data_IF_419200881195
#
_entry.id   IF_419200881195
#
_cell.length_a   1.000
_cell.length_b   1.000
_cell.length_c   1.000
_cell.angle_alpha   90.00
_cell.angle_beta   90.00
_cell.angle_gamma   90.00
#
_symmetry.space_group_name_H-M   'P 1'
#
loop_
_entity.id
_entity.type
_entity.pdbx_description
1 polymer ?
#
# COMPACT_ATOMS: atom_id res chain seq x y z
N UNK A 1 -18.41 37.45 10.47
CA UNK A 1 -18.93 36.80 11.03
C UNK A 1 -19.86 35.25 10.77
N UNK A 2 -18.92 34.49 11.19
CA UNK A 2 -19.73 33.25 10.80
C UNK A 2 -20.94 33.05 11.40
N UNK A 3 -22.05 32.44 10.32
CA UNK A 3 -23.26 32.19 11.00
C UNK A 3 -22.84 30.90 11.83
N UNK A 4 -22.71 30.75 13.00
CA UNK A 4 -22.80 29.93 14.28
C UNK A 4 -24.43 30.25 13.94
N UNK A 5 -25.18 28.70 12.91
CA UNK A 5 -26.53 28.92 13.65
C UNK A 5 -27.09 29.35 14.76
N UNK A 6 -27.75 30.54 15.60
CA UNK A 6 -28.03 30.79 16.51
C UNK A 6 -29.62 29.91 16.46
N UNK A 7 -29.17 28.46 16.63
CA UNK A 7 -30.24 27.63 17.14
C UNK A 7 -30.92 27.61 17.97
N UNK A 8 -31.80 28.72 18.12
CA UNK A 8 -32.71 28.54 19.03
C UNK A 8 -33.52 27.12 19.40
N UNK A 9 -32.86 26.31 20.49
CA UNK A 9 -33.48 25.05 20.98
C UNK A 9 -34.75 24.69 20.82
N UNK A 10 -35.52 26.15 21.36
CA UNK A 10 -37.38 26.48 21.03
C UNK A 10 -38.15 25.68 19.88
N UNK A 11 -37.18 25.84 18.75
CA UNK A 11 -38.03 26.24 17.53
C UNK A 11 -37.94 24.37 16.69
N UNK A 12 -38.33 24.14 17.06
CA UNK A 12 -38.25 22.29 16.40
C UNK A 12 -38.32 22.08 14.91
N UNK A 13 -38.67 23.15 14.43
CA UNK A 13 -38.72 23.40 13.04
C UNK A 13 -37.01 23.74 12.33
N UNK A 14 -36.34 24.50 12.83
CA UNK A 14 -35.23 24.59 12.90
C UNK A 14 -33.95 23.51 12.95
N UNK A 15 -34.38 22.51 13.71
CA UNK A 15 -33.40 21.25 14.45
C UNK A 15 -33.52 20.41 13.32
N UNK A 16 -34.83 20.00 12.68
CA UNK A 16 -35.42 19.50 11.76
C UNK A 16 -34.59 19.61 10.36
N UNK A 17 -34.79 20.94 9.93
CA UNK A 17 -33.79 21.48 8.64
C UNK A 17 -32.28 21.07 8.85
N UNK A 18 -31.68 21.47 9.66
CA UNK A 18 -30.31 21.45 10.18
C UNK A 18 -30.28 19.68 10.27
N UNK A 19 -30.75 18.69 10.64
CA UNK A 19 -31.09 17.67 10.54
C UNK A 19 -30.83 16.85 9.36
N UNK A 20 -31.71 17.36 8.79
CA UNK A 20 -32.27 17.02 7.21
C UNK A 20 -31.02 17.51 6.25
N UNK A 21 -30.39 18.82 6.10
CA UNK A 21 -29.23 18.96 5.68
C UNK A 21 -27.78 18.44 5.99
N UNK A 22 -27.81 17.91 7.12
CA UNK A 22 -26.47 17.69 7.71
C UNK A 22 -26.57 15.96 7.03
N UNK A 23 -28.28 15.30 7.15
CA UNK A 23 -28.32 14.08 6.18
C UNK A 23 -27.49 14.07 4.79
N UNK A 24 -28.41 14.97 4.41
CA UNK A 24 -28.07 15.28 2.81
C UNK A 24 -26.73 15.56 2.66
N UNK A 25 -25.99 16.15 3.03
CA UNK A 25 -24.38 16.37 3.04
C UNK A 25 -23.73 15.33 3.41
N UNK A 26 -23.96 13.98 4.25
CA UNK A 26 -23.74 13.13 4.38
C UNK A 26 -23.89 11.93 3.54
N UNK A 27 -25.03 12.07 2.92
CA UNK A 27 -25.07 11.48 1.86
C UNK A 27 -24.06 11.40 0.72
N UNK A 28 -24.10 13.01 0.14
CA UNK A 28 -23.24 13.74 -1.01
C UNK A 28 -22.20 13.19 -1.03
N UNK A 29 -21.58 13.52 0.67
CA UNK A 29 -20.05 12.90 0.99
C UNK A 29 -19.77 11.13 0.48
N UNK A 30 -20.28 10.70 1.08
CA UNK A 30 -20.34 9.27 0.35
C UNK A 30 -20.48 9.03 -0.91
N UNK A 31 -21.41 9.40 -1.67
CA UNK A 31 -21.70 9.27 -3.07
C UNK A 31 -20.53 9.78 -3.75
N UNK A 32 -19.85 10.75 -3.39
CA UNK A 32 -18.37 11.56 -4.07
C UNK A 32 -17.30 10.39 -3.78
N UNK A 33 -17.39 10.18 -2.31
CA UNK A 33 -16.29 9.21 -2.21
C UNK A 33 -16.23 7.51 -2.98
N UNK A 34 -17.41 6.93 -3.10
CA UNK A 34 -18.13 6.03 -4.08
C UNK A 34 -17.42 6.02 -5.39
N UNK A 35 -18.05 6.90 -6.07
CA UNK A 35 -17.64 7.61 -7.33
C UNK A 35 -15.52 7.58 -7.25
N UNK A 36 -15.03 8.14 -6.76
CA UNK A 36 -13.46 8.25 -6.62
C UNK A 36 -12.90 6.94 -6.83
N UNK A 37 -13.98 6.15 -5.74
CA UNK A 37 -13.59 4.95 -5.51
C UNK A 37 -13.34 3.60 -6.97
N UNK A 38 -14.87 3.82 -7.16
CA UNK A 38 -15.26 3.39 -8.81
C UNK A 38 -14.39 3.83 -9.91
N UNK A 39 -13.84 5.42 -10.18
CA UNK A 39 -12.98 5.78 -10.78
C UNK A 39 -11.27 5.07 -10.52
N UNK A 40 -11.07 4.75 -9.79
CA UNK A 40 -10.04 4.74 -9.21
C UNK A 40 -9.63 2.96 -9.54
N UNK A 41 -10.84 1.98 -9.15
CA UNK A 41 -10.98 0.96 -9.97
C UNK A 41 -10.53 0.54 -11.31
N UNK A 42 -11.12 1.02 -11.82
CA UNK A 42 -11.38 1.27 -13.22
C UNK A 42 -10.04 1.69 -13.94
N UNK A 43 -9.13 2.52 -13.39
CA UNK A 43 -7.62 3.01 -13.51
C UNK A 43 -6.98 1.57 -13.50
N UNK A 44 -6.82 1.12 -12.19
CA UNK A 44 -6.30 -0.12 -11.80
C UNK A 44 -6.40 -0.85 -13.06
N UNK A 45 -7.67 -1.43 -13.29
CA UNK A 45 -7.94 -2.86 -14.53
C UNK A 45 -7.12 -2.33 -15.66
N UNK A 46 -7.24 -0.94 -16.05
CA UNK A 46 -6.71 -0.05 -17.44
C UNK A 46 -5.69 -0.58 -17.49
N UNK A 47 -4.63 -0.39 -16.62
CA UNK A 47 -3.24 -0.49 -16.06
C UNK A 47 -2.80 -1.74 -15.88
N UNK A 48 -4.02 -2.30 -15.47
CA UNK A 48 -3.30 -4.22 -15.24
C UNK A 48 -3.59 -4.44 -16.79
N UNK A 49 -4.87 -4.25 -17.18
CA UNK A 49 -4.76 -4.96 -18.88
C UNK A 49 -3.35 -4.74 -19.88
N UNK A 50 -2.76 -3.33 -19.76
CA UNK A 50 -1.70 -3.00 -20.86
C UNK A 50 -0.77 -3.54 -20.26
N UNK A 51 -0.30 -3.70 -18.43
CA UNK A 51 0.27 -4.20 -18.12
C UNK A 51 0.73 -5.74 -18.54
N UNK A 52 -0.40 -6.78 -18.51
CA UNK A 52 -0.38 -8.04 -18.98
C UNK A 52 -0.02 -8.08 -20.23
N UNK A 53 -0.96 -7.68 -21.39
CA UNK A 53 -0.47 -7.61 -22.52
C UNK A 53 0.89 -7.32 -22.88
N UNK A 54 1.65 -5.86 -22.72
CA UNK A 54 2.98 -5.74 -22.55
C UNK A 54 3.68 -6.87 -22.10
N UNK A 55 3.51 -7.33 -21.15
CA UNK A 55 4.60 -8.44 -20.59
C UNK A 55 4.16 -9.90 -21.21
N UNK A 56 3.16 -9.84 -21.68
CA UNK A 56 2.90 -11.14 -22.63
C UNK A 56 3.18 -11.13 -23.83
N UNK A 57 3.11 -9.80 -24.49
CA UNK A 57 4.44 -9.68 -25.93
C UNK A 57 6.07 -10.30 -25.59
N UNK A 58 6.21 -9.70 -24.57
CA UNK A 58 7.96 -9.52 -23.81
C UNK A 58 8.05 -11.14 -24.17
N UNK A 59 7.38 -11.74 -23.17
CA UNK A 59 7.48 -13.21 -22.55
C UNK A 59 7.25 -14.26 -24.38
N UNK A 60 5.98 -13.87 -24.85
CA UNK A 60 6.31 -14.39 -26.22
C UNK A 60 7.76 -14.10 -27.39
N UNK A 61 7.95 -12.95 -27.06
CA UNK A 61 8.82 -12.57 -28.14
C UNK A 61 10.29 -13.44 -27.37
N UNK A 62 10.43 -13.92 -26.23
CA UNK A 62 11.56 -14.44 -25.37
C UNK A 62 11.70 -15.88 -26.02
N UNK A 63 10.13 -16.27 -25.58
CA UNK A 63 10.09 -18.25 -25.92
C UNK A 63 10.46 -18.50 -27.75
N UNK A 64 9.91 -17.22 -28.18
CA UNK A 64 10.77 -17.32 -30.01
C UNK A 64 12.36 -17.33 -29.80
N UNK A 65 12.55 -16.74 -29.32
CA UNK A 65 14.30 -16.63 -29.33
C UNK A 65 15.37 -17.46 -28.43
N UNK A 66 14.92 -18.25 -26.83
CA UNK A 66 15.22 -18.82 -26.90
C UNK A 66 14.50 -20.58 -26.90
N UNK A 67 14.54 -21.53 -27.39
CA UNK A 67 14.10 -23.00 -27.55
C UNK A 67 13.93 -23.19 -26.24
N UNK A 68 14.31 -22.84 -25.04
CA UNK A 68 13.87 -23.80 -23.76
C UNK A 68 12.87 -23.55 -23.23
N UNK A 69 12.16 -25.12 -23.21
CA UNK A 69 11.10 -25.74 -22.62
C UNK A 69 10.43 -25.17 -21.63
N UNK A 70 10.18 -23.88 -21.46
CA UNK A 70 9.08 -23.37 -20.50
C UNK A 70 7.50 -23.32 -20.95
N UNK A 71 6.80 -24.14 -20.83
CA UNK A 71 5.67 -24.30 -21.09
C UNK A 71 4.65 -22.90 -21.25
N UNK A 72 3.90 -23.24 -22.45
CA UNK A 72 3.07 -22.08 -22.64
C UNK A 72 2.14 -21.59 -21.00
N UNK A 73 1.57 -22.77 -20.09
CA UNK A 73 1.38 -22.71 -19.10
C UNK A 73 2.37 -22.00 -18.20
N UNK A 74 3.66 -22.35 -18.00
CA UNK A 74 4.30 -21.50 -17.21
C UNK A 74 4.53 -19.93 -17.78
N UNK A 75 4.37 -19.82 -18.80
CA UNK A 75 4.82 -18.35 -19.45
C UNK A 75 3.73 -17.66 -19.11
N UNK A 76 1.87 -18.28 -19.40
CA UNK A 76 0.78 -17.69 -18.78
C UNK A 76 0.96 -17.54 -17.29
N UNK A 77 1.36 -18.41 -16.63
CA UNK A 77 1.42 -18.39 -15.12
C UNK A 77 2.16 -17.13 -14.61
N UNK A 78 3.23 -16.82 -15.04
CA UNK A 78 4.16 -15.82 -14.91
C UNK A 78 3.74 -14.49 -14.77
N UNK A 79 3.04 -14.15 -16.25
CA UNK A 79 2.65 -12.94 -16.37
C UNK A 79 1.26 -12.74 -16.07
N UNK A 80 0.50 -13.75 -15.37
CA UNK A 80 -0.58 -13.26 -14.67
C UNK A 80 -0.41 -12.98 -13.15
N UNK A 81 0.93 -13.91 -12.66
CA UNK A 81 1.26 -13.46 -10.92
C UNK A 81 1.79 -12.46 -10.75
N UNK A 82 2.96 -11.81 -11.84
CA UNK A 82 3.54 -10.90 -11.75
C UNK A 82 2.94 -9.56 -12.42
N UNK A 83 1.27 -9.42 -13.07
CA UNK A 83 0.68 -8.46 -13.50
C UNK A 83 -0.12 -8.24 -11.69
N UNK A 84 -0.72 -9.41 -11.18
CA UNK A 84 -1.38 -9.26 -10.05
C UNK A 84 0.14 -8.70 -8.57
N UNK A 85 0.69 -9.04 -9.00
CA UNK A 85 1.70 -8.49 -7.69
C UNK A 85 1.77 -7.20 -7.95
N UNK A 86 2.28 -6.43 -9.50
CA UNK A 86 2.42 -5.22 -9.40
C UNK A 86 1.09 -4.45 -9.36
N UNK A 87 -0.47 -4.80 -9.69
CA UNK A 87 -1.54 -4.29 -9.27
C UNK A 87 -1.49 -4.43 -8.12
N UNK A 88 -1.30 -5.07 -6.98
CA UNK A 88 -1.78 -4.94 -5.50
C UNK A 88 -0.90 -4.45 -4.77
N UNK A 89 0.85 -4.52 -4.99
CA UNK A 89 1.63 -3.81 -4.21
C UNK A 89 1.81 -2.16 -5.14
N UNK A 90 1.66 -1.95 -6.24
CA UNK A 90 1.64 -0.71 -6.52
C UNK A 90 0.49 -0.05 -7.27
N UNK A 91 -0.20 0.01 -8.02
CA UNK A 91 -1.34 0.29 -8.45
C UNK A 91 -2.42 0.64 -7.25
N UNK A 92 -3.26 -0.69 -6.75
CA UNK A 92 -3.72 0.39 -5.64
C UNK A 92 -3.15 0.90 -4.55
N UNK A 93 -2.63 0.81 -3.91
CA UNK A 93 -1.51 1.78 -2.69
C UNK A 93 -1.56 3.22 -3.70
N UNK A 94 -0.83 3.52 -4.97
CA UNK A 94 -1.28 4.47 -5.52
C UNK A 94 -2.37 5.22 -5.76
N UNK A 95 -3.60 4.55 -6.27
CA UNK A 95 -4.93 4.96 -6.16
C UNK A 95 -5.18 5.36 -4.84
N UNK A 96 -5.11 4.81 -3.99
CA UNK A 96 -5.11 4.84 -2.68
C UNK A 96 -4.56 6.09 -2.23
N UNK A 97 -3.92 6.54 -2.60
CA UNK A 97 -2.49 7.78 -2.34
C UNK A 97 -3.53 9.26 -2.67
N UNK A 98 -4.26 9.11 -4.19
CA UNK A 98 -4.87 9.88 -4.94
C UNK A 98 -6.05 10.07 -4.11
N UNK A 99 -6.47 9.27 -3.49
CA UNK A 99 -8.15 9.49 -3.03
C UNK A 99 -7.72 9.91 -1.56
N UNK A 100 -6.94 9.67 -1.09
CA UNK A 100 -6.64 10.38 0.24
C UNK A 100 -6.63 12.17 -0.02
N UNK A 101 -5.70 12.37 -0.89
CA UNK A 101 -5.29 13.09 -0.88
C UNK A 101 -6.44 14.33 -1.81
N UNK A 102 -7.27 13.88 -2.38
CA UNK A 102 -8.76 14.34 -3.21
C UNK A 102 -9.54 14.67 -1.65
N UNK A 103 -9.59 14.10 -0.95
CA UNK A 103 -10.14 13.94 0.20
C UNK A 103 -9.62 14.93 1.09
N UNK A 104 -8.49 14.91 1.60
CA UNK A 104 -7.86 16.19 2.36
C UNK A 104 -7.98 17.37 1.65
N UNK A 105 -7.93 17.70 0.20
CA UNK A 105 -8.42 18.92 -0.01
C UNK A 105 -9.70 18.95 -0.01
N UNK A 106 -10.49 18.55 -0.22
CA UNK A 106 -11.64 19.01 -0.01
C UNK A 106 -12.48 19.09 1.52
N UNK A 107 -11.74 17.96 2.38
CA UNK A 107 -12.19 18.86 3.62
C UNK A 107 -11.38 19.97 4.01
N UNK A 108 -10.46 20.25 3.48
CA UNK A 108 -9.74 21.60 4.03
C UNK A 108 -10.77 22.32 3.66
N UNK A 109 -10.94 22.61 2.12
CA UNK A 109 -11.75 23.20 1.51
C UNK A 109 -12.86 24.08 2.49
N UNK A 110 -13.69 22.61 2.89
CA UNK A 110 -14.71 22.78 3.93
C UNK A 110 -14.84 23.46 4.89
N UNK A 111 -13.88 23.32 5.52
CA UNK A 111 -13.62 23.68 7.27
C UNK A 111 -13.08 25.26 6.89
N UNK A 112 -12.23 25.39 5.73
CA UNK A 112 -12.13 27.17 5.54
C UNK A 112 -12.88 27.74 5.17
N UNK A 113 -14.26 27.84 4.27
CA UNK A 113 -15.05 28.24 3.93
C UNK A 113 -16.20 27.81 5.43
N UNK A 114 -15.96 27.22 6.05
CA UNK A 114 -17.49 27.13 7.49
C UNK A 114 -16.44 28.67 8.38
N UNK A 115 -15.19 28.39 8.66
CA UNK A 115 -15.06 29.34 9.66
C UNK A 115 -13.04 29.39 9.58
N UNK A 116 -12.51 30.79 8.99
CA UNK A 116 -11.03 30.84 8.78
C UNK A 116 -10.46 30.25 9.62
N UNK A 117 -10.45 30.73 11.25
CA UNK A 117 -9.92 29.91 12.06
C UNK A 117 -10.14 29.03 12.91
N UNK A 118 -11.09 28.09 12.23
CA UNK A 118 -10.80 26.97 12.94
C UNK A 118 -10.00 26.37 12.00
N UNK A 119 -10.24 26.63 9.94
CA UNK A 119 -9.54 25.85 9.30
C UNK A 119 -8.00 26.18 9.83
N UNK A 120 -7.36 26.82 9.48
CA UNK A 120 -6.09 27.35 10.04
C UNK A 120 -5.93 26.53 11.35
N UNK A 121 -6.46 26.19 12.50
CA UNK A 121 -6.28 25.45 13.48
C UNK A 121 -6.22 24.03 12.92
N UNK A 122 -7.04 23.50 12.29
CA UNK A 122 -7.25 22.27 11.57
C UNK A 122 -5.91 21.67 10.75
N UNK A 123 -5.68 22.66 10.30
CA UNK A 123 -4.41 22.54 9.28
C UNK A 123 -2.70 22.88 10.40
N UNK A 124 -2.88 23.61 11.32
CA UNK A 124 -1.39 23.63 12.09
C UNK A 124 -1.75 21.85 12.95
N UNK A 125 -2.71 21.35 13.53
CA UNK A 125 -2.85 20.40 14.31
C UNK A 125 -2.55 18.69 13.06
N UNK A 126 -2.90 18.97 11.95
CA UNK A 126 -2.82 18.10 10.69
C UNK A 126 -1.21 17.99 10.51
N UNK A 127 -0.74 18.90 10.50
CA UNK A 127 1.03 19.29 10.32
C UNK A 127 1.58 18.43 11.18
N UNK A 128 1.19 19.20 12.42
CA UNK A 128 2.09 18.38 13.93
C UNK A 128 1.92 16.97 13.57
N UNK A 129 1.00 16.06 13.35
CA UNK A 129 0.56 15.04 12.90
C UNK A 129 2.03 14.59 11.99
N UNK A 130 2.15 15.01 11.20
CA UNK A 130 3.12 14.44 10.16
C UNK A 130 4.98 14.50 10.69
N UNK A 131 5.17 15.35 11.91
CA UNK A 131 6.32 15.35 12.56
C UNK A 131 6.76 14.09 12.90
N UNK A 132 6.00 13.02 13.87
CA UNK A 132 6.99 11.93 13.46
C UNK A 132 6.90 10.78 12.07
N UNK A 133 6.19 10.96 11.33
CA UNK A 133 6.82 10.54 9.96
C UNK A 133 7.78 11.06 9.25
N UNK A 134 8.38 12.04 9.14
CA UNK A 134 9.61 12.96 8.78
C UNK A 134 10.48 12.44 9.75
N UNK A 135 10.48 12.80 11.05
CA UNK A 135 11.54 12.02 12.07
C UNK A 135 11.96 10.91 11.86
N UNK A 136 11.08 9.96 11.73
CA UNK A 136 11.19 8.74 12.25
C UNK A 136 11.56 7.75 10.83
N UNK A 137 11.46 8.81 9.42
CA UNK A 137 11.46 7.86 8.04
C UNK A 137 13.00 8.12 8.17
N UNK A 138 14.22 8.26 8.45
CA UNK A 138 15.21 8.17 7.95
C UNK A 138 15.83 6.94 8.69
N UNK A 139 15.47 6.85 10.27
CA UNK A 139 15.65 5.34 10.98
C UNK A 139 14.54 4.19 10.09
N UNK A 140 13.68 4.15 9.54
CA UNK A 140 12.77 3.38 9.25
C UNK A 140 13.38 2.83 8.38
N UNK A 141 13.83 3.48 7.58
CA UNK A 141 14.54 3.28 5.77
C UNK A 141 15.69 2.42 6.02
N UNK A 142 16.71 2.85 7.24
CA UNK A 142 17.89 2.07 7.48
C UNK A 142 17.35 0.56 8.14
N UNK A 143 16.35 0.38 9.23
CA UNK A 143 16.01 -0.78 9.48
C UNK A 143 15.36 -1.56 8.47
N UNK A 144 14.71 -0.92 7.50
CA UNK A 144 14.07 -1.80 6.07
C UNK A 144 15.01 -1.96 5.58
N UNK A 145 16.04 -1.49 5.03
CA UNK A 145 17.01 -2.11 4.26
C UNK A 145 18.16 -2.60 4.76
N UNK A 146 18.07 -2.79 6.27
CA UNK A 146 19.10 -3.99 6.75
C UNK A 146 18.01 -5.18 7.08
N UNK A 147 17.01 -5.18 7.10
CA UNK A 147 16.56 -6.20 7.52
C UNK A 147 15.95 -6.79 5.68
N UNK A 148 15.85 -6.27 4.78
CA UNK A 148 15.61 -6.73 3.54
C UNK A 148 17.42 -7.51 3.03
N UNK A 149 17.62 -6.70 3.65
CA UNK A 149 19.74 -7.63 3.02
C UNK A 149 19.64 -8.56 3.95
N UNK A 150 19.25 -8.65 5.01
CA UNK A 150 18.88 -9.96 5.90
C UNK A 150 18.71 -10.86 5.52
N UNK A 151 17.16 -10.58 5.17
CA UNK A 151 16.48 -11.09 4.11
C UNK A 151 16.35 -12.10 3.12
N UNK A 152 17.74 -11.16 2.51
CA UNK A 152 17.99 -11.76 1.07
C UNK A 152 19.29 -12.45 1.06
N UNK A 153 19.90 -12.68 2.32
CA UNK A 153 21.23 -13.44 2.35
C UNK A 153 20.67 -14.93 3.57
N UNK A 154 19.44 -14.78 3.92
CA UNK A 154 18.90 -15.75 4.54
C UNK A 154 18.19 -17.30 3.28
N UNK A 155 17.33 -15.82 2.38
CA UNK A 155 17.04 -16.92 1.24
C UNK A 155 17.73 -17.26 0.29
N UNK A 156 19.29 -16.46 0.33
CA UNK A 156 20.10 -17.40 -0.53
C UNK A 156 20.42 -18.08 0.11
N UNK A 157 21.07 -18.68 1.44
CA UNK A 157 21.66 -19.86 1.97
C UNK A 157 20.57 -20.69 2.19
N UNK A 158 19.31 -20.61 2.20
CA UNK A 158 18.43 -21.61 2.14
C UNK A 158 18.51 -22.12 0.92
N UNK A 159 18.41 -21.35 -0.77
CA UNK A 159 18.51 -22.07 -1.55
C UNK A 159 19.59 -22.64 -2.04
N UNK A 160 21.00 -22.43 -1.55
CA UNK A 160 22.34 -23.27 -1.64
C UNK A 160 21.72 -24.52 -0.62
N UNK A 161 21.26 -24.48 0.32
CA UNK A 161 21.13 -25.85 0.66
C UNK A 161 19.83 -26.64 0.37
N UNK A 162 19.06 -26.56 -0.25
CA UNK A 162 17.93 -27.26 -0.93
C UNK A 162 18.72 -27.85 -2.57
N UNK A 163 20.11 -26.84 -2.66
CA UNK A 163 20.78 -27.32 -4.31
C UNK A 163 21.54 -28.23 -3.55
N UNK A 164 22.56 -28.22 -2.82
CA UNK A 164 23.53 -29.02 -1.78
C UNK A 164 22.35 -29.91 -1.31
N UNK A 165 21.14 -30.47 -1.14
CA UNK A 165 20.66 -31.29 -0.18
C UNK A 165 21.34 -32.59 -0.16
N UNK A 166 21.95 -33.22 -1.47
CA UNK A 166 22.45 -34.28 -1.33
C UNK A 166 23.75 -34.43 -0.71
N UNK A 167 24.56 -33.81 -0.94
CA UNK A 167 26.27 -33.48 -0.22
C UNK A 167 25.98 -33.18 1.16
N UNK A 168 24.83 -32.27 1.74
CA UNK A 168 24.71 -32.23 3.03
C UNK A 168 24.07 -33.59 3.65
N UNK A 169 23.28 -34.06 2.79
CA UNK A 169 23.04 -35.49 3.49
C UNK A 169 24.14 -36.64 3.40
N UNK A 170 25.09 -36.61 2.78
CA UNK A 170 25.54 -37.47 2.49
C UNK A 170 27.26 -37.23 3.45
N UNK A 171 27.10 -36.08 3.73
CA UNK A 171 28.25 -35.89 5.23
C UNK A 171 27.66 -35.77 6.84
N UNK A 172 26.34 -36.04 6.65
CA UNK A 172 25.42 -35.92 8.15
C UNK A 172 25.75 -34.85 8.60
N UNK A 173 26.04 -33.55 7.97
CA UNK A 173 26.18 -32.35 8.71
C UNK A 173 24.77 -31.42 9.18
N UNK A 174 23.46 -31.88 9.03
CA UNK A 174 21.85 -31.44 8.28
C UNK A 174 22.00 -30.94 9.79
N UNK A 175 22.42 -30.89 10.98
CA UNK A 175 21.96 -30.56 12.25
C UNK A 175 22.73 -28.97 13.01
N UNK A 176 23.95 -29.10 12.54
CA UNK A 176 24.90 -28.04 11.91
C UNK A 176 24.75 -27.11 11.03
N UNK A 177 23.83 -27.29 10.44
CA UNK A 177 23.10 -26.23 9.31
C UNK A 177 21.78 -25.65 9.49
N UNK A 178 21.06 -26.44 10.08
CA UNK A 178 19.91 -25.66 11.02
C UNK A 178 20.08 -25.28 12.20
N UNK A 179 21.20 -24.91 13.03
CA UNK A 179 21.94 -24.21 14.21
C UNK A 179 22.76 -23.05 13.23
N UNK A 180 23.40 -22.91 11.82
CA UNK A 180 23.45 -21.45 11.35
C UNK A 180 22.43 -21.06 10.53
N UNK A 181 20.85 -21.55 10.42
CA UNK A 181 19.85 -21.45 10.10
C UNK A 181 19.52 -20.56 11.27
N UNK A 182 19.07 -20.96 12.11
CA UNK A 182 18.22 -20.83 13.36
C UNK A 182 18.93 -19.29 13.97
N UNK A 183 20.35 -19.33 14.08
CA UNK A 183 21.56 -18.29 14.21
C UNK A 183 21.48 -17.04 13.44
N UNK A 184 20.87 -16.98 12.06
CA UNK A 184 20.86 -15.89 11.11
C UNK A 184 19.35 -15.74 11.49
N UNK A 185 18.27 -16.40 11.86
CA UNK A 185 16.74 -16.10 12.12
C UNK A 185 16.75 -15.37 13.56
N UNK A 186 17.69 -15.72 14.22
CA UNK A 186 18.05 -15.13 15.63
C UNK A 186 18.58 -13.49 15.45
N UNK A 187 19.48 -13.39 14.81
CA UNK A 187 19.93 -12.16 13.82
C UNK A 187 18.96 -10.87 13.47
N UNK A 188 18.24 -11.84 12.96
CA UNK A 188 17.12 -11.06 12.30
C UNK A 188 16.24 -10.43 13.08
N UNK A 189 15.83 -10.94 14.29
CA UNK A 189 14.57 -10.73 15.05
C UNK A 189 15.84 -9.15 15.80
N UNK A 190 16.57 -9.85 16.22
CA UNK A 190 17.46 -8.31 16.91
C UNK A 190 17.64 -6.93 15.63
N UNK A 191 17.71 -7.15 14.70
CA UNK A 191 17.93 -6.20 13.96
C UNK A 191 16.57 -5.19 13.59
N UNK A 192 15.21 -6.10 14.49
CA UNK A 192 14.05 -5.29 13.83
C UNK A 192 14.08 -4.65 14.96
N UNK A 193 14.30 -4.91 16.59
CA UNK A 193 14.18 -4.36 17.91
C UNK A 193 14.56 -3.47 18.12
N UNK A 194 16.29 -3.03 17.69
CA UNK A 194 17.20 -2.23 18.05
C UNK A 194 17.08 -1.14 16.80
#
# INVERSE_FOLDING_TARGET
MGQVVKLNFRDISQICTFAISAFLAYIVTYLSVLGLMLAGQEAVKYLNEELKQEYFRAAFLKSLKNQNRESSADVINDVTSVAKQIEQSYFTPLIYVVQVLATFVSTTFVVLQTNFIMGLIYIAFSSLSLIPGYIGQKKMNVKVATWRDANASLVTRMKDFFQGRYEIYNFNVIKQFFIEIKKLLDLRKENILN
#
